data_IF_993087428238
#
_entry.id   IF_993087428238
#
_cell.length_a   1.000
_cell.length_b   1.000
_cell.length_c   1.000
_cell.angle_alpha   90.00
_cell.angle_beta   90.00
_cell.angle_gamma   90.00
#
_symmetry.space_group_name_H-M   'P 1'
#
loop_
_entity.id
_entity.type
_entity.pdbx_description
1 polymer ?
#
# COMPACT_ATOMS: atom_id res chain seq x y z
N UNK A 1 8.44 -4.53 -10.20
CA UNK A 1 7.76 -5.28 -8.92
C UNK A 1 8.91 -4.99 -7.34
N UNK A 2 8.38 -3.57 -6.66
CA UNK A 2 9.17 -3.90 -5.88
C UNK A 2 8.70 -3.70 -4.54
N UNK A 3 9.08 -4.34 -3.00
CA UNK A 3 8.26 -4.90 -2.03
C UNK A 3 9.21 -3.89 -1.23
N UNK A 4 8.27 -3.43 -0.32
CA UNK A 4 8.75 -2.71 1.43
C UNK A 4 8.51 -3.77 2.28
N UNK A 5 9.15 -4.21 2.95
CA UNK A 5 9.35 -5.76 4.05
C UNK A 5 8.63 -4.53 5.32
N UNK A 6 7.80 -4.95 6.46
CA UNK A 6 8.01 -4.47 7.32
C UNK A 6 7.39 -3.26 7.99
N UNK A 7 6.43 -2.84 7.34
CA UNK A 7 5.92 -1.73 7.15
C UNK A 7 5.48 -1.16 8.38
N UNK A 8 5.27 -2.30 9.23
CA UNK A 8 4.68 -1.80 10.75
C UNK A 8 4.39 -3.06 11.56
N UNK A 9 3.70 -3.04 12.96
CA UNK A 9 3.54 -4.71 13.88
C UNK A 9 2.38 -5.06 13.10
N UNK A 10 1.42 -4.37 12.61
CA UNK A 10 0.20 -5.05 11.93
C UNK A 10 0.63 -5.44 10.35
N UNK A 11 1.42 -4.70 9.49
CA UNK A 11 2.23 -5.01 8.19
C UNK A 11 3.07 -5.72 7.63
N UNK A 12 2.93 -7.29 7.47
CA UNK A 12 4.33 -7.98 7.14
C UNK A 12 4.47 -7.53 5.64
N UNK A 13 4.02 -7.29 4.60
CA UNK A 13 4.70 -6.42 3.73
C UNK A 13 4.07 -5.60 2.55
N UNK A 14 4.73 -4.53 1.80
CA UNK A 14 3.70 -3.92 0.78
C UNK A 14 4.41 -4.17 -0.52
N UNK A 15 3.85 -4.48 -1.25
CA UNK A 15 4.37 -4.73 -2.82
C UNK A 15 3.18 -3.55 -3.75
N UNK A 16 4.08 -3.27 -4.57
CA UNK A 16 4.19 -2.73 -5.92
C UNK A 16 4.07 -2.92 -7.08
N UNK A 17 2.87 -3.40 -7.92
CA UNK A 17 3.33 -3.77 -9.37
C UNK A 17 2.93 -2.27 -10.14
N UNK A 18 3.81 -2.10 -10.91
CA UNK A 18 4.50 -1.59 -12.17
C UNK A 18 3.59 -1.35 -13.12
N UNK A 19 3.40 -3.30 -13.43
CA UNK A 19 2.64 -3.22 -14.70
C UNK A 19 1.14 -3.59 -14.69
N UNK A 20 0.71 -3.21 -13.85
CA UNK A 20 -0.87 -3.07 -13.37
C UNK A 20 -1.29 -1.73 -12.99
N UNK A 21 -0.14 -1.03 -12.02
CA UNK A 21 -0.74 0.07 -11.27
C UNK A 21 -1.11 -0.24 -10.22
N UNK A 22 -0.76 -1.82 -9.49
CA UNK A 22 -1.38 -1.96 -8.57
C UNK A 22 -0.61 -2.10 -7.38
N UNK A 23 -0.98 -1.77 -6.00
CA UNK A 23 -0.56 -2.11 -4.48
C UNK A 23 -1.09 -3.11 -3.64
N UNK A 24 -0.34 -4.09 -3.37
CA UNK A 24 -0.85 -5.28 -2.50
C UNK A 24 -0.34 -4.99 -0.91
N UNK A 25 -0.97 -4.83 0.03
CA UNK A 25 -0.62 -4.90 1.47
C UNK A 25 -1.04 -6.07 2.25
N UNK A 26 0.42 -7.08 2.30
CA UNK A 26 0.24 -7.95 3.39
C UNK A 26 -0.18 -7.85 4.69
N UNK A 27 -0.78 -8.04 5.57
CA UNK A 27 -1.21 -8.06 6.93
C UNK A 27 -0.39 -9.42 7.65
N UNK A 28 0.05 -9.33 8.70
CA UNK A 28 0.54 -10.69 9.73
C UNK A 28 -0.59 -11.29 10.42
N UNK A 29 -2.01 -10.95 10.27
CA UNK A 29 -2.75 -11.94 10.30
C UNK A 29 -3.54 -12.42 9.14
N UNK A 30 -2.51 -12.38 7.85
CA UNK A 30 -2.95 -13.47 6.57
C UNK A 30 -3.85 -12.63 5.65
N UNK A 31 -4.48 -11.67 6.25
CA UNK A 31 -5.37 -10.85 5.00
C UNK A 31 -4.61 -9.68 4.21
N UNK A 32 -4.99 -9.88 3.03
CA UNK A 32 -3.98 -9.04 1.77
C UNK A 32 -5.23 -7.92 1.47
N UNK A 33 -4.70 -6.60 1.26
CA UNK A 33 -5.77 -5.72 0.89
C UNK A 33 -4.92 -5.64 -0.42
N UNK A 34 -5.78 -5.16 -1.23
CA UNK A 34 -5.23 -4.83 -2.61
C UNK A 34 -5.72 -4.08 -2.98
N UNK A 35 -5.40 -1.86 -3.65
CA UNK A 35 -5.25 -1.14 -4.49
C UNK A 35 -4.97 -1.41 -5.47
N UNK A 36 -5.87 -0.73 -6.50
CA UNK A 36 -5.56 -0.56 -8.18
C UNK A 36 -5.36 1.35 -8.42
N UNK A 37 -4.79 1.51 -9.41
CA UNK A 37 -4.98 2.77 -9.77
C UNK A 37 -3.88 3.42 -8.97
N UNK A 38 -2.53 2.92 -8.35
CA UNK A 38 -1.70 3.20 -7.75
C UNK A 38 -0.70 3.83 -8.39
N UNK A 39 -0.08 5.16 -8.24
CA UNK A 39 0.93 5.64 -9.23
C UNK A 39 2.36 5.16 -8.32
N UNK A 40 3.49 5.08 -9.33
CA UNK A 40 4.64 4.77 -8.93
C UNK A 40 5.05 6.01 -7.99
N UNK A 41 4.55 7.27 -8.01
CA UNK A 41 4.70 8.27 -7.76
C UNK A 41 4.45 8.12 -6.08
N UNK A 42 3.11 7.73 -5.78
CA UNK A 42 2.39 7.68 -4.89
C UNK A 42 3.42 6.38 -3.47
N UNK A 43 3.49 5.35 -4.43
CA UNK A 43 4.42 4.48 -3.41
C UNK A 43 5.69 4.51 -3.58
N UNK A 44 6.31 5.76 -4.30
CA UNK A 44 7.57 6.16 -3.93
C UNK A 44 8.03 7.00 -2.37
N UNK A 45 6.65 7.91 -2.52
CA UNK A 45 6.10 8.84 -1.02
C UNK A 45 6.70 7.51 0.02
N UNK A 46 5.60 6.19 -0.33
CA UNK A 46 6.06 5.47 0.94
C UNK A 46 6.73 5.26 1.37
N UNK A 47 7.94 4.97 0.86
CA UNK A 47 8.96 4.32 0.56
C UNK A 47 9.95 4.97 1.08
N UNK A 48 9.90 6.61 0.92
CA UNK A 48 10.79 7.19 1.12
C UNK A 48 10.44 8.46 2.63
N UNK A 49 8.86 8.07 2.82
CA UNK A 49 8.50 8.23 4.50
C UNK A 49 9.34 8.02 5.21
N UNK A 50 9.54 8.79 6.32
CA UNK A 50 9.97 8.09 7.57
C UNK A 50 9.16 6.94 8.40
N UNK A 51 7.90 7.52 8.76
CA UNK A 51 6.92 6.92 8.95
C UNK A 51 5.76 6.34 7.98
N UNK A 52 6.38 5.04 7.13
CA UNK A 52 6.04 4.44 6.34
C UNK A 52 4.61 4.04 6.35
N UNK A 53 4.12 3.71 7.68
CA UNK A 53 2.63 3.35 7.95
C UNK A 53 1.55 4.96 7.84
N UNK A 54 2.07 5.59 8.68
CA UNK A 54 1.00 6.50 7.98
C UNK A 54 1.06 7.57 6.70
N UNK A 55 2.13 7.48 6.13
CA UNK A 55 1.38 7.83 4.44
C UNK A 55 1.31 6.55 3.70
N UNK A 56 1.55 5.08 4.45
CA UNK A 56 0.30 4.01 3.36
C UNK A 56 -1.27 4.64 4.27
N UNK A 57 -1.47 4.58 5.15
CA UNK A 57 -2.64 4.91 5.68
C UNK A 57 -3.30 5.83 5.19
N UNK A 58 -2.52 7.08 4.93
CA UNK A 58 -3.12 8.51 4.18
C UNK A 58 -3.61 8.17 2.50
N UNK A 59 -2.54 7.31 2.44
CA UNK A 59 -3.05 7.06 1.02
C UNK A 59 -4.23 5.87 0.82
N UNK A 60 -4.45 4.85 1.49
CA UNK A 60 -5.64 4.05 2.02
C UNK A 60 -6.57 4.93 1.88
N UNK A 61 -6.65 5.96 2.73
CA UNK A 61 -7.75 6.47 3.30
C UNK A 61 -8.31 7.59 2.06
N UNK A 62 -7.27 8.58 1.49
CA UNK A 62 -8.05 8.95 -0.08
C UNK A 62 -8.48 7.83 -0.50
N UNK A 63 -7.81 6.94 -1.15
CA UNK A 63 -8.51 6.17 -1.99
C UNK A 63 -10.02 5.24 -1.28
N UNK A 64 -10.03 5.19 -0.20
CA UNK A 64 -11.20 5.36 0.51
C UNK A 64 -12.37 5.93 0.09
N UNK A 65 -11.80 7.66 0.27
CA UNK A 65 -12.93 8.32 0.30
C UNK A 65 -13.70 8.67 -1.26
N UNK A 66 -12.66 8.14 -2.20
CA UNK A 66 -12.39 8.41 -3.46
C UNK A 66 -13.48 7.39 -3.97
N UNK A 67 -13.82 6.04 -2.86
CA UNK A 67 -14.85 4.69 -3.98
C UNK A 67 -14.50 3.87 -4.57
N UNK A 68 -12.92 4.20 -4.00
CA UNK A 68 -12.00 2.33 -4.35
C UNK A 68 -11.63 2.10 -2.93
N UNK A 69 -12.61 0.68 -2.57
CA UNK A 69 -12.31 0.22 -1.38
C UNK A 69 -11.25 -0.81 -1.49
N UNK A 70 -10.43 -1.38 -0.98
CA UNK A 70 -9.30 -2.35 -0.89
C UNK A 70 -10.38 -3.78 -1.46
N UNK A 71 -9.79 -4.05 -2.29
CA UNK A 71 -10.17 -5.14 -3.07
C UNK A 71 -9.87 -6.98 -1.72
N UNK A 72 -10.75 -7.39 -1.36
CA UNK A 72 -10.74 -8.77 -0.73
C UNK A 72 -9.95 -9.93 -1.54
#
# INVERSE_FOLDING_TARGET
>A
MNMIPSVSRQIAFVQYDDQSSSMTVQYHTGFKASYTNINQDDYLLILSSVNRYDSLMRLTETRYMEGQPPIK
#
